data_IF_690483669893
#
_entry.id   IF_690483669893
#
_cell.length_a   1.000
_cell.length_b   1.000
_cell.length_c   1.000
_cell.angle_alpha   90.00
_cell.angle_beta   90.00
_cell.angle_gamma   90.00
#
_symmetry.space_group_name_H-M   'P 1'
#
loop_
_entity.id
_entity.type
_entity.pdbx_description
1 polymer ?
#
# COMPACT_ATOMS: atom_id res chain seq x y z
N UNK A 1 7.25 41.22 -9.85
CA UNK A 1 8.42 41.56 -9.01
C UNK A 1 8.46 41.90 -7.98
N UNK A 2 8.20 43.22 -7.45
CA UNK A 2 7.75 44.61 -6.58
C UNK A 2 7.53 43.92 -5.35
N UNK A 3 5.84 43.57 -5.17
CA UNK A 3 5.36 43.17 -4.63
C UNK A 3 5.81 42.12 -3.51
N UNK A 4 6.37 40.72 -4.34
CA UNK A 4 6.89 40.11 -3.93
C UNK A 4 7.77 40.64 -3.24
N UNK A 5 9.16 40.90 -3.42
CA UNK A 5 9.85 41.65 -2.29
C UNK A 5 9.17 42.39 -1.08
N UNK A 6 8.53 42.94 -0.87
CA UNK A 6 7.71 43.75 -0.24
C UNK A 6 7.17 42.91 0.92
N UNK A 7 6.47 41.57 -0.13
CA UNK A 7 6.08 40.52 0.88
C UNK A 7 6.76 40.12 1.99
N UNK A 8 8.01 39.61 0.69
CA UNK A 8 8.82 38.44 1.61
C UNK A 8 10.11 39.44 3.06
N UNK A 9 10.00 41.01 2.50
CA UNK A 9 11.05 41.77 3.71
C UNK A 9 9.75 41.95 4.81
N UNK A 10 8.42 42.20 5.13
CA UNK A 10 7.09 42.12 5.83
C UNK A 10 7.35 40.95 6.85
N UNK A 11 7.60 39.61 6.19
CA UNK A 11 7.37 38.08 6.70
C UNK A 11 9.09 38.31 7.53
N UNK A 12 9.70 38.92 7.05
CA UNK A 12 10.88 38.56 7.88
C UNK A 12 11.52 39.49 9.09
N UNK A 13 10.41 40.89 9.12
CA UNK A 13 10.41 42.06 10.73
C UNK A 13 9.44 41.15 11.97
N UNK A 14 8.68 39.89 11.57
CA UNK A 14 7.66 39.13 12.46
C UNK A 14 7.86 37.91 12.22
N UNK A 15 9.86 37.57 12.74
CA UNK A 15 10.25 36.39 12.66
C UNK A 15 9.23 35.16 13.03
N UNK A 16 8.98 35.95 14.75
CA UNK A 16 8.09 34.98 15.57
C UNK A 16 6.69 33.99 15.71
N UNK A 17 6.02 35.34 15.32
CA UNK A 17 4.56 34.82 15.26
C UNK A 17 4.70 33.91 13.55
N UNK A 18 5.16 34.58 12.89
CA UNK A 18 5.26 33.79 11.61
C UNK A 18 6.04 32.36 11.70
N UNK A 19 6.77 32.23 12.63
CA UNK A 19 7.46 30.58 13.04
C UNK A 19 6.55 30.10 13.44
N UNK A 20 5.47 30.46 14.34
CA UNK A 20 4.74 29.67 15.23
C UNK A 20 3.39 29.63 14.24
N UNK A 21 3.08 30.33 13.00
CA UNK A 21 1.55 30.17 12.09
C UNK A 21 2.64 28.86 11.48
N UNK A 22 3.37 29.24 10.67
CA UNK A 22 4.63 28.68 9.78
C UNK A 22 4.43 27.08 10.29
N UNK A 23 4.65 26.77 11.34
CA UNK A 23 4.94 25.52 12.13
C UNK A 23 3.46 25.04 12.35
N UNK A 24 2.84 25.82 13.05
CA UNK A 24 1.02 25.16 12.70
C UNK A 24 0.54 24.67 11.65
N UNK A 25 0.90 25.83 10.35
CA UNK A 25 0.31 25.05 9.20
C UNK A 25 0.90 24.05 8.89
N UNK A 26 1.98 23.86 8.94
CA UNK A 26 3.47 22.92 8.82
C UNK A 26 2.28 21.03 9.57
N UNK A 27 2.08 21.14 10.60
CA UNK A 27 1.41 20.28 11.27
C UNK A 27 -0.32 19.92 10.81
N UNK A 28 -0.61 21.08 10.35
CA UNK A 28 -2.06 20.78 9.78
C UNK A 28 -2.15 20.39 8.80
N UNK A 29 -1.28 20.45 7.92
CA UNK A 29 -0.86 19.40 6.40
C UNK A 29 -0.44 18.51 6.73
N UNK A 30 0.44 18.33 7.85
CA UNK A 30 0.70 17.06 7.95
C UNK A 30 -0.36 15.88 8.06
N UNK A 31 -1.18 16.23 9.12
CA UNK A 31 -2.71 15.95 9.80
C UNK A 31 -3.21 15.39 8.62
N UNK A 32 -4.32 16.39 7.69
CA UNK A 32 -4.41 16.28 6.61
C UNK A 32 -4.17 15.41 5.73
N UNK A 33 -2.38 15.28 5.39
CA UNK A 33 -1.82 14.47 4.25
C UNK A 33 -2.06 12.98 4.49
N UNK A 34 -1.95 12.82 6.39
CA UNK A 34 -2.08 11.60 6.57
C UNK A 34 -3.34 10.86 6.57
N UNK A 35 -4.43 12.08 6.47
CA UNK A 35 -6.14 11.15 6.50
C UNK A 35 -6.24 10.59 5.02
N UNK A 36 -5.61 11.66 3.83
CA UNK A 36 -5.74 11.80 2.85
C UNK A 36 -5.19 10.89 2.29
N UNK A 37 -3.46 10.29 2.54
CA UNK A 37 -2.55 9.09 2.35
C UNK A 37 -3.48 7.94 2.54
N UNK A 38 -4.08 8.00 4.13
CA UNK A 38 -4.32 6.76 4.54
C UNK A 38 -5.98 6.23 3.53
N UNK A 39 -6.67 7.40 3.02
CA UNK A 39 -8.22 7.17 2.53
C UNK A 39 -7.45 6.47 0.90
N UNK A 40 -6.47 7.06 0.28
CA UNK A 40 -5.82 6.59 -1.01
C UNK A 40 -5.37 5.45 -0.78
N UNK A 41 -4.83 4.90 0.09
CA UNK A 41 -4.05 3.76 0.59
C UNK A 41 -5.23 2.74 0.08
N UNK A 42 -6.54 3.34 0.61
CA UNK A 42 -7.91 1.84 0.92
C UNK A 42 -7.96 1.53 -0.29
N UNK A 43 -7.99 2.28 -1.53
CA UNK A 43 -8.62 2.86 -2.69
C UNK A 43 -7.31 1.55 -3.42
N UNK A 44 -6.38 2.17 -3.26
CA UNK A 44 -5.31 1.32 -3.78
C UNK A 44 -5.04 -0.42 -3.48
N UNK A 45 -5.26 -0.37 -2.67
CA UNK A 45 -5.03 -1.88 -1.70
C UNK A 45 -6.18 -2.97 -2.72
N UNK A 46 -7.97 -2.45 -2.37
CA UNK A 46 -8.69 -3.00 -3.53
C UNK A 46 -8.42 -3.05 -4.92
N UNK A 47 -8.30 -1.69 -5.44
CA UNK A 47 -7.92 -1.41 -6.80
C UNK A 47 -6.51 -2.60 -7.39
N UNK A 48 -5.33 -2.80 -6.73
CA UNK A 48 -4.53 -3.88 -6.66
C UNK A 48 -4.96 -4.97 -6.55
N UNK A 49 -5.62 -5.60 -6.08
CA UNK A 49 -5.83 -7.12 -5.56
C UNK A 49 -6.66 -7.54 -6.97
N UNK A 50 -7.44 -6.76 -7.15
CA UNK A 50 -8.55 -7.02 -8.63
C UNK A 50 -7.63 -6.75 -9.87
N UNK A 51 -6.70 -5.65 -10.03
CA UNK A 51 -5.81 -5.80 -10.79
C UNK A 51 -4.21 -6.74 -11.44
N UNK A 52 -4.16 -7.47 -9.99
CA UNK A 52 -3.35 -8.17 -10.30
C UNK A 52 -3.83 -9.66 -10.48
N UNK A 53 -4.99 -10.03 -9.91
CA UNK A 53 -6.06 -11.53 -9.76
C UNK A 53 -6.97 -11.13 -10.65
N UNK A 54 -7.76 -12.74 -11.05
CA UNK A 54 -8.81 -12.69 -11.33
C UNK A 54 -9.75 -13.35 -10.79
N UNK A 55 -9.51 -13.08 -9.05
CA UNK A 55 -10.74 -13.32 -7.68
C UNK A 55 -11.53 -12.48 -8.21
N UNK A 56 -13.07 -13.20 -8.08
CA UNK A 56 -14.32 -12.45 -7.86
C UNK A 56 -14.39 -12.43 -6.62
N UNK A 57 -14.96 -11.06 -6.03
CA UNK A 57 -14.75 -10.08 -4.54
C UNK A 57 -16.05 -10.85 -4.07
N UNK A 58 -17.32 -11.78 -5.13
CA UNK A 58 -18.38 -12.48 -4.49
C UNK A 58 -18.47 -13.64 -4.13
N UNK A 59 -17.72 -14.17 -5.09
CA UNK A 59 -17.48 -16.03 -5.37
C UNK A 59 -16.27 -16.52 -4.58
N UNK A 60 -15.04 -15.75 -4.91
CA UNK A 60 -14.08 -15.87 -3.98
C UNK A 60 -13.95 -15.59 -2.08
N UNK A 61 -14.24 -16.91 -1.52
CA UNK A 61 -13.78 -16.83 -0.06
C UNK A 61 -12.28 -17.39 0.39
N UNK A 62 -12.14 -16.38 1.01
CA UNK A 62 -11.06 -16.73 2.00
C UNK A 62 -11.51 -17.71 3.49
N UNK A 63 -10.46 -19.29 3.31
CA UNK A 63 -10.95 -19.69 4.81
C UNK A 63 -9.31 -19.69 5.44
N UNK A 64 -9.72 -19.61 6.59
CA UNK A 64 -9.05 -19.00 8.06
C UNK A 64 -9.22 -20.44 8.89
N UNK A 65 -8.19 -20.64 9.69
CA UNK A 65 -8.08 -21.54 10.98
C UNK A 65 -7.28 -20.75 12.00
N UNK A 66 -8.52 -20.19 12.55
CA UNK A 66 -7.91 -19.32 14.23
C UNK A 66 -7.11 -20.63 14.62
N UNK A 67 -7.74 -22.00 15.07
CA UNK A 67 -7.16 -22.92 15.61
C UNK A 67 -6.28 -23.73 15.11
N UNK A 68 -5.67 -23.20 14.19
CA UNK A 68 -4.38 -24.10 13.12
C UNK A 68 -3.22 -23.96 13.87
N UNK A 69 -2.87 -25.36 14.15
CA UNK A 69 -1.56 -25.18 14.39
C UNK A 69 -0.26 -26.77 13.65
N UNK A 70 1.08 -26.50 14.32
CA UNK A 70 1.74 -27.72 13.65
C UNK A 70 1.63 -28.85 14.05
N UNK A 71 1.26 -29.37 14.52
CA UNK A 71 0.32 -30.68 15.18
C UNK A 71 -0.10 -31.68 13.93
N UNK A 72 0.60 -33.23 14.01
CA UNK A 72 -0.11 -33.80 13.46
C UNK A 72 -1.41 -34.41 13.46
N UNK A 73 -2.04 -34.09 14.81
CA UNK A 73 -3.71 -33.91 14.79
C UNK A 73 -4.30 -33.38 13.76
N UNK A 74 -3.71 -31.69 14.13
CA UNK A 74 -4.59 -30.80 13.33
C UNK A 74 -4.32 -31.25 11.68
N UNK A 75 -3.41 -30.92 11.27
CA UNK A 75 -2.93 -31.52 9.88
C UNK A 75 -3.61 -32.65 9.38
N UNK A 76 -3.60 -33.79 9.80
CA UNK A 76 -4.70 -34.58 9.72
C UNK A 76 -6.75 -34.04 9.65
N UNK A 77 -7.03 -33.43 10.39
CA UNK A 77 -8.03 -33.48 10.35
C UNK A 77 -8.55 -31.80 9.56
N UNK A 78 -7.62 -30.92 9.30
CA UNK A 78 -7.66 -30.05 8.01
C UNK A 78 -6.98 -30.67 6.94
N UNK A 79 -6.71 -31.90 6.37
CA UNK A 79 -6.72 -33.12 5.24
C UNK A 79 -8.22 -33.39 5.24
N UNK A 80 -9.30 -34.01 6.07
CA UNK A 80 -10.26 -34.49 6.21
C UNK A 80 -11.47 -33.17 5.86
N UNK A 81 -10.96 -32.41 6.35
CA UNK A 81 -11.69 -31.17 6.11
C UNK A 81 -11.88 -30.33 4.36
N UNK A 82 -10.96 -30.61 3.63
CA UNK A 82 -10.23 -29.65 2.35
C UNK A 82 -11.00 -31.29 1.93
N UNK A 83 -10.68 -32.49 1.88
CA UNK A 83 -11.44 -33.52 0.89
C UNK A 83 -12.82 -33.18 0.92
N UNK A 84 -13.57 -32.77 1.89
CA UNK A 84 -15.00 -32.58 2.01
C UNK A 84 -15.14 -31.60 1.29
N UNK A 85 -14.38 -30.06 1.21
CA UNK A 85 -14.43 -28.93 0.83
C UNK A 85 -14.25 -29.22 -0.79
N UNK A 86 -13.52 -30.08 -1.39
CA UNK A 86 -13.20 -30.34 -2.91
C UNK A 86 -14.42 -31.19 -2.79
N UNK A 87 -15.71 -32.31 -2.32
CA UNK A 87 -16.41 -32.85 -2.81
C UNK A 87 -17.72 -32.53 -2.82
N UNK A 88 -17.82 -30.57 -2.35
CA UNK A 88 -19.31 -29.75 -2.53
C UNK A 88 -19.34 -29.53 -3.89
N UNK A 89 -20.34 -29.60 -4.59
CA UNK A 89 -20.89 -29.41 -6.01
C UNK A 89 -20.86 -27.91 -6.17
N UNK A 90 -21.09 -27.30 -5.24
CA UNK A 90 -20.97 -25.35 -5.01
C UNK A 90 -19.21 -24.97 -5.53
N UNK A 91 -18.39 -25.95 -5.42
CA UNK A 91 -16.98 -25.64 -5.17
C UNK A 91 -16.37 -25.46 -6.71
N UNK A 92 -16.10 -24.49 -7.69
CA UNK A 92 -15.31 -24.17 -8.37
C UNK A 92 -13.69 -24.51 -8.22
N UNK A 93 -13.64 -24.55 -7.39
CA UNK A 93 -11.96 -24.69 -7.01
C UNK A 93 -11.45 -24.37 -5.49
N UNK A 94 -10.91 -24.84 -5.39
CA UNK A 94 -10.15 -24.85 -4.31
C UNK A 94 -8.42 -24.78 -4.06
N UNK A 95 -7.94 -24.06 -3.35
CA UNK A 95 -6.49 -24.27 -3.08
C UNK A 95 -5.80 -23.20 -1.84
N UNK A 96 -4.84 -23.13 -2.12
CA UNK A 96 -4.06 -22.74 -1.27
C UNK A 96 -2.68 -21.52 -2.27
N UNK A 97 -1.95 -20.98 -1.74
CA UNK A 97 -0.51 -20.33 -2.52
C UNK A 97 0.97 -20.21 -0.81
N UNK A 98 1.64 -20.37 -1.11
CA UNK A 98 2.68 -20.21 -0.29
C UNK A 98 3.63 -19.77 -0.51
N UNK A 99 4.30 -18.71 0.13
CA UNK A 99 5.66 -17.66 -0.55
C UNK A 99 6.88 -18.09 0.36
N UNK A 100 8.44 -18.78 0.15
CA UNK A 100 9.52 -18.72 0.71
C UNK A 100 10.43 -18.55 -0.37
N UNK A 101 11.29 -18.72 0.28
CA UNK A 101 12.69 -18.81 -0.40
C UNK A 101 13.15 -20.30 -1.03
N UNK A 102 13.96 -20.12 -2.10
CA UNK A 102 14.81 -20.84 -2.78
C UNK A 102 16.04 -20.70 -3.00
N UNK A 103 17.24 -21.71 -2.99
CA UNK A 103 18.77 -21.79 -3.31
C UNK A 103 18.97 -22.78 -4.44
N UNK A 104 18.77 -22.03 -5.33
CA UNK A 104 19.67 -22.88 -6.56
C UNK A 104 20.78 -23.49 -6.44
N UNK A 105 20.90 -25.21 -6.08
CA UNK A 105 21.99 -25.90 -5.91
C UNK A 105 22.24 -26.38 -7.19
N UNK A 106 23.52 -26.71 -7.47
CA UNK A 106 23.79 -27.64 -8.66
C UNK A 106 23.99 -26.81 -9.76
N UNK A 107 23.78 -25.57 -9.95
CA UNK A 107 23.17 -24.59 -10.94
C UNK A 107 24.68 -24.26 -11.67
N UNK A 108 24.73 -24.51 -12.87
CA UNK A 108 26.20 -24.00 -13.96
C UNK A 108 26.13 -22.62 -13.40
N UNK A 109 25.16 -21.68 -14.11
CA UNK A 109 25.21 -20.23 -13.78
C UNK A 109 25.17 -19.79 -11.94
N UNK A 110 25.54 -20.53 -11.20
CA UNK A 110 25.62 -19.86 -9.91
C UNK A 110 26.01 -18.28 -10.14
N UNK A 111 27.22 -18.13 -10.52
CA UNK A 111 28.25 -16.81 -10.16
C UNK A 111 26.97 -15.57 -10.99
N UNK A 112 26.21 -16.03 -12.17
CA UNK A 112 25.87 -14.54 -12.44
C UNK A 112 24.29 -14.64 -12.00
N UNK A 113 23.58 -15.75 -11.50
CA UNK A 113 22.48 -15.91 -10.10
C UNK A 113 22.63 -15.16 -9.52
N UNK A 114 24.09 -15.27 -8.52
CA UNK A 114 24.34 -14.21 -7.60
C UNK A 114 24.82 -13.04 -7.66
N UNK A 115 25.40 -12.54 -9.03
CA UNK A 115 25.56 -11.31 -9.25
C UNK A 115 24.27 -10.46 -9.54
N UNK A 116 23.37 -11.59 -10.02
CA UNK A 116 21.75 -10.94 -10.57
C UNK A 116 21.01 -10.58 -9.38
N UNK A 117 21.21 -11.24 -8.24
CA UNK A 117 20.54 -11.08 -6.83
C UNK A 117 21.23 -9.39 -6.16
N UNK A 118 22.77 -9.89 -6.34
CA UNK A 118 23.12 -8.97 -5.77
C UNK A 118 22.61 -7.15 -6.58
N UNK A 119 23.14 -7.23 -7.57
CA UNK A 119 22.00 -5.79 -8.25
C UNK A 119 20.47 -5.98 -7.69
N UNK A 120 19.83 -6.87 -8.23
CA UNK A 120 18.72 -6.65 -7.51
C UNK A 120 17.91 -5.97 -6.24
N UNK A 121 19.05 -6.63 -5.51
CA UNK A 121 19.04 -6.41 -3.81
C UNK A 121 20.22 -5.58 -3.23
N UNK A 122 20.56 -4.49 -4.22
CA UNK A 122 21.25 -3.73 -3.30
C UNK A 122 20.18 -2.52 -2.85
N UNK A 123 20.95 -2.13 -1.72
CA UNK A 123 19.96 -1.16 -1.02
C UNK A 123 18.66 -1.47 -0.33
N UNK A 124 18.44 -2.93 -0.40
CA UNK A 124 17.23 -3.55 0.21
C UNK A 124 17.78 -4.24 1.51
N UNK A 125 17.42 -4.71 2.90
CA UNK A 125 17.49 -5.43 3.30
C UNK A 125 17.90 -6.87 2.85
N UNK A 126 17.70 -7.73 1.92
CA UNK A 126 18.26 -8.29 1.50
C UNK A 126 19.54 -8.24 0.38
N UNK A 127 20.28 -7.16 0.10
CA UNK A 127 21.46 -7.20 -0.37
C UNK A 127 22.95 -8.12 0.22
N UNK A 128 22.46 -8.59 1.24
CA UNK A 128 23.46 -9.75 2.05
C UNK A 128 23.21 -11.35 1.61
N UNK A 129 21.62 -11.31 1.44
CA UNK A 129 21.36 -12.63 0.97
C UNK A 129 20.79 -12.68 -0.76
N UNK A 130 22.33 -12.81 -0.71
CA UNK A 130 22.16 -12.76 -2.35
C UNK A 130 22.20 -14.50 -3.16
N UNK A 131 22.36 -15.23 -2.42
CA UNK A 131 22.17 -16.45 -2.68
C UNK A 131 20.53 -17.43 -3.02
N UNK A 132 19.92 -16.67 -1.86
CA UNK A 132 18.06 -17.10 -1.74
C UNK A 132 17.36 -15.99 -2.91
N UNK A 133 16.35 -16.73 -3.68
CA UNK A 133 15.17 -15.71 -4.22
C UNK A 133 13.89 -16.30 -3.52
N UNK A 134 13.24 -15.03 -3.90
CA UNK A 134 11.81 -15.78 -3.43
C UNK A 134 11.04 -16.61 -4.65
N UNK A 135 10.33 -17.73 -4.23
CA UNK A 135 9.44 -18.92 -4.70
C UNK A 135 8.27 -18.31 -4.06
N UNK A 136 6.83 -19.33 -5.17
CA UNK A 136 5.63 -19.24 -5.01
C UNK A 136 5.01 -20.68 -5.21
N UNK A 137 5.13 -21.02 -4.19
CA UNK A 137 3.85 -22.29 -4.66
C UNK A 137 2.34 -22.36 -4.49
N UNK A 138 1.70 -22.96 -5.68
CA UNK A 138 0.28 -22.72 -5.95
C UNK A 138 -0.21 -24.38 -5.85
N UNK A 139 -1.52 -24.56 -5.48
CA UNK A 139 -2.66 -25.01 -5.97
C UNK A 139 -3.39 -25.06 -7.43
N UNK A 140 -3.31 -26.46 -8.03
CA UNK A 140 -3.54 -26.05 -9.59
C UNK A 140 -5.05 -25.34 -9.32
N UNK A 141 -5.59 -25.39 -8.68
CA UNK A 141 -7.17 -24.53 -9.03
C UNK A 141 -6.93 -22.59 -9.04
N UNK A 142 -5.84 -22.62 -7.76
CA UNK A 142 -5.58 -21.20 -7.56
C UNK A 142 -4.99 -20.56 -8.65
N UNK A 143 -4.07 -21.20 -9.43
CA UNK A 143 -3.13 -21.10 -10.63
C UNK A 143 -3.98 -20.99 -11.82
N UNK A 144 -5.31 -21.60 -12.09
CA UNK A 144 -5.52 -21.48 -13.20
C UNK A 144 -6.90 -20.24 -13.22
N UNK A 145 -7.55 -20.33 -11.75
CA UNK A 145 -8.51 -19.63 -11.66
C UNK A 145 -7.96 -17.56 -11.24
N UNK A 146 -7.05 -17.90 -10.25
CA UNK A 146 -7.08 -16.18 -10.18
C UNK A 146 -5.68 -15.87 -11.09
N UNK A 147 -4.45 -16.64 -11.52
CA UNK A 147 -3.41 -15.76 -12.08
C UNK A 147 -3.61 -14.87 -13.01
N UNK A 148 -2.88 -13.94 -13.15
CA UNK A 148 -3.18 -13.06 -14.77
C UNK A 148 -1.89 -13.18 -15.31
N UNK A 149 -0.69 -13.17 -14.48
CA UNK A 149 0.32 -13.05 -15.49
C UNK A 149 0.57 -14.18 -16.39
N UNK A 150 1.39 -13.99 -17.56
CA UNK A 150 1.57 -14.76 -18.36
C UNK A 150 2.96 -14.92 -18.59
N UNK A 151 3.58 -16.02 -19.56
CA UNK A 151 5.29 -16.14 -19.67
C UNK A 151 5.42 -15.86 -21.04
N UNK A 152 6.50 -15.20 -21.00
CA UNK A 152 7.08 -14.87 -22.93
C UNK A 152 7.76 -15.70 -23.68
N UNK A 153 8.41 -16.62 -22.84
CA UNK A 153 8.98 -17.97 -23.69
C UNK A 153 8.64 -19.09 -22.61
N UNK A 154 8.78 -20.09 -23.61
CA UNK A 154 8.32 -21.30 -22.80
C UNK A 154 6.49 -21.57 -22.75
N UNK A 155 6.46 -22.17 -21.90
CA UNK A 155 5.28 -22.44 -21.36
C UNK A 155 4.64 -22.38 -19.86
N UNK A 156 3.51 -21.86 -19.50
CA UNK A 156 2.49 -21.73 -18.52
C UNK A 156 2.61 -23.50 -17.68
N UNK A 157 2.17 -23.55 -16.45
CA UNK A 157 1.94 -24.88 -15.66
C UNK A 157 0.59 -25.21 -16.58
N UNK A 158 0.77 -26.26 -16.34
CA UNK A 158 -0.42 -27.05 -16.97
C UNK A 158 -0.94 -28.18 -15.74
N UNK A 159 -2.22 -28.73 -15.60
CA UNK A 159 -2.40 -29.54 -14.54
C UNK A 159 -1.53 -31.15 -13.92
N UNK A 160 -1.09 -31.53 -15.38
CA UNK A 160 -0.65 -32.49 -14.83
C UNK A 160 0.90 -32.56 -14.09
N UNK A 161 1.37 -31.06 -14.25
CA UNK A 161 2.52 -30.48 -13.17
C UNK A 161 2.35 -30.84 -12.04
N UNK A 162 1.19 -30.40 -11.42
CA UNK A 162 0.70 -30.30 -10.25
C UNK A 162 0.32 -31.68 -9.81
N UNK A 163 0.53 -32.96 -10.61
CA UNK A 163 0.62 -34.14 -9.80
C UNK A 163 2.28 -34.98 -9.63
N UNK A 164 2.56 -33.84 -9.40
CA UNK A 164 4.27 -34.24 -9.63
C UNK A 164 4.70 -34.71 -8.29
N UNK A 165 5.03 -35.39 -7.95
CA UNK A 165 5.67 -36.64 -6.75
C UNK A 165 6.98 -35.81 -6.08
N UNK A 166 7.48 -36.16 -5.11
CA UNK A 166 9.29 -35.64 -4.65
C UNK A 166 9.84 -36.11 -5.19
N UNK A 167 9.94 -37.13 -5.81
CA UNK A 167 11.04 -37.92 -6.79
C UNK A 167 10.95 -37.32 -8.10
N UNK A 168 10.31 -36.82 -8.52
CA UNK A 168 9.68 -36.42 -10.21
C UNK A 168 10.61 -35.11 -9.96
N UNK A 169 10.80 -34.80 -11.45
CA UNK A 169 11.30 -33.22 -12.05
C UNK A 169 9.89 -31.74 -11.91
N UNK A 170 10.24 -31.75 -10.71
CA UNK A 170 9.37 -30.48 -10.63
C UNK A 170 9.39 -29.20 -11.60
N UNK A 171 8.20 -28.90 -12.41
CA UNK A 171 8.20 -27.83 -13.30
C UNK A 171 8.53 -26.39 -12.63
N UNK A 172 9.35 -25.40 -13.05
CA UNK A 172 9.21 -23.64 -12.81
C UNK A 172 9.26 -22.85 -13.62
N UNK A 173 8.13 -21.85 -13.49
CA UNK A 173 8.31 -20.72 -14.13
C UNK A 173 9.36 -19.88 -13.17
N UNK A 174 10.20 -18.88 -14.44
CA UNK A 174 11.17 -17.81 -13.40
C UNK A 174 10.99 -16.65 -13.88
N UNK A 175 10.90 -15.60 -12.70
CA UNK A 175 10.83 -14.42 -13.25
C UNK A 175 11.49 -13.47 -13.99
N UNK A 176 11.08 -12.42 -15.11
CA UNK A 176 11.56 -11.94 -16.00
C UNK A 176 12.95 -10.81 -15.86
N UNK A 177 13.84 -11.35 -14.38
CA UNK A 177 14.99 -10.62 -14.23
C UNK A 177 16.48 -11.93 -14.35
N UNK A 178 15.30 -12.65 -13.86
CA UNK A 178 16.67 -14.37 -14.14
C UNK A 178 16.31 -14.64 -16.25
N UNK A 179 15.98 -13.91 -16.76
CA UNK A 179 15.90 -14.40 -17.74
C UNK A 179 16.92 -14.51 -19.00
N UNK A 180 18.19 -13.74 -18.17
CA UNK A 180 20.00 -13.55 -18.94
C UNK A 180 19.93 -14.69 -17.99
N UNK A 181 19.64 -15.51 -17.05
CA UNK A 181 20.56 -16.18 -15.93
C UNK A 181 19.84 -17.53 -16.96
N UNK A 182 18.59 -17.99 -16.42
CA UNK A 182 18.15 -19.04 -17.08
C UNK A 182 17.49 -19.59 -18.07
N UNK A 183 17.55 -20.75 -19.02
CA UNK A 183 16.80 -20.99 -19.64
C UNK A 183 16.05 -21.88 -19.96
N UNK A 184 14.85 -21.98 -20.62
CA UNK A 184 14.09 -23.08 -20.51
C UNK A 184 14.43 -24.43 -21.10
N UNK A 185 14.41 -25.50 -20.31
CA UNK A 185 15.07 -26.63 -19.90
C UNK A 185 16.39 -26.87 -18.71
N UNK A 186 17.09 -25.79 -18.71
CA UNK A 186 18.17 -25.52 -17.10
C UNK A 186 17.24 -26.53 -16.39
N UNK A 187 18.35 -27.30 -15.74
CA UNK A 187 17.91 -27.95 -14.66
C UNK A 187 18.63 -27.33 -13.16
N UNK A 188 18.20 -27.28 -12.14
CA UNK A 188 19.16 -27.37 -10.77
C UNK A 188 18.22 -28.45 -9.65
N UNK A 189 18.91 -28.35 -8.75
CA UNK A 189 18.21 -28.89 -7.13
C UNK A 189 17.94 -27.62 -6.14
N UNK A 190 16.98 -27.74 -5.45
CA UNK A 190 17.27 -26.76 -4.39
C UNK A 190 16.01 -28.07 -2.99
N UNK A 191 16.93 -27.44 -1.88
CA UNK A 191 15.91 -27.81 -0.60
C UNK A 191 14.41 -27.29 -0.91
N UNK A 192 13.96 -28.86 -0.02
CA UNK A 192 12.52 -28.39 0.02
C UNK A 192 12.01 -29.23 1.19
N UNK A 193 11.02 -28.69 1.70
CA UNK A 193 10.12 -28.37 2.91
C UNK A 193 10.05 -27.51 4.03
N UNK A 194 9.34 -27.72 4.79
CA UNK A 194 9.95 -26.65 6.00
C UNK A 194 9.78 -27.29 7.38
N UNK A 195 10.38 -26.57 8.63
CA UNK A 195 10.80 -26.71 9.52
C UNK A 195 12.82 -27.47 9.39
N UNK A 196 13.06 -28.44 10.39
CA UNK A 196 14.49 -28.61 10.43
C UNK A 196 15.00 -29.80 9.68
N UNK A 197 14.15 -30.55 8.74
CA UNK A 197 14.51 -31.10 7.88
C UNK A 197 13.98 -30.89 6.64
N UNK A 198 15.02 -31.02 5.66
CA UNK A 198 14.39 -30.66 4.15
C UNK A 198 15.26 -31.95 3.09
N UNK A 199 14.42 -32.08 1.93
CA UNK A 199 14.71 -32.96 0.87
C UNK A 199 15.16 -32.13 -0.29
N UNK A 200 16.15 -32.80 -0.94
CA UNK A 200 16.78 -32.45 -2.25
C UNK A 200 15.98 -32.60 -3.62
N UNK A 201 14.96 -31.71 -4.12
CA UNK A 201 14.16 -32.01 -5.40
C UNK A 201 14.54 -31.44 -6.44
N UNK A 202 14.77 -31.78 -7.53
CA UNK A 202 15.21 -31.72 -8.91
C UNK A 202 13.82 -30.05 -9.16
N UNK A 203 14.34 -29.09 -9.91
CA UNK A 203 13.49 -28.35 -10.50
C UNK A 203 13.79 -28.41 -12.09
N UNK A 204 13.00 -28.34 -12.68
CA UNK A 204 13.06 -27.69 -14.31
C UNK A 204 12.67 -26.34 -14.62
N UNK A 205 13.42 -25.52 -15.57
CA UNK A 205 13.07 -24.09 -16.23
C UNK A 205 11.69 -24.64 -17.50
N UNK A 206 10.31 -24.13 -16.90
CA UNK A 206 9.68 -24.53 -18.13
C UNK A 206 8.97 -23.20 -18.66
N UNK A 207 8.92 -22.27 -18.57
CA UNK A 207 8.86 -20.88 -18.94
C UNK A 207 9.53 -19.57 -17.99
N UNK A 208 9.48 -18.49 -18.88
CA UNK A 208 9.77 -17.18 -17.95
C UNK A 208 9.01 -16.25 -18.03
N UNK A 209 8.26 -15.75 -17.42
CA UNK A 209 7.35 -14.42 -16.97
C UNK A 209 7.45 -13.71 -17.39
N UNK A 210 6.48 -12.50 -17.54
CA UNK A 210 6.29 -11.49 -18.21
C UNK A 210 6.85 -10.41 -17.02
N UNK A 211 7.47 -9.25 -17.50
CA UNK A 211 7.82 -8.06 -16.72
C UNK A 211 6.44 -7.21 -16.37
N UNK A 212 6.90 -7.28 -15.08
CA UNK A 212 5.83 -6.61 -14.04
C UNK A 212 4.51 -7.57 -13.37
N UNK A 213 4.92 -8.68 -13.67
CA UNK A 213 4.50 -9.86 -13.64
C UNK A 213 4.18 -9.50 -11.83
N UNK A 214 2.90 -9.71 -10.99
CA UNK A 214 2.37 -9.71 -9.77
C UNK A 214 1.47 -10.68 -9.12
N UNK A 215 2.13 -11.16 -7.70
CA UNK A 215 1.11 -11.88 -7.26
C UNK A 215 0.31 -11.60 -5.98
N UNK A 216 -0.73 -11.77 -4.80
CA UNK A 216 -0.89 -11.70 -3.81
C UNK A 216 0.50 -11.81 -2.70
N UNK A 217 0.19 -10.91 -1.59
CA UNK A 217 1.48 -11.21 -0.62
C UNK A 217 1.16 -12.36 -0.03
N UNK A 218 1.94 -13.67 0.53
CA UNK A 218 1.89 -14.32 1.28
C UNK A 218 1.60 -13.60 2.96
N UNK A 219 1.92 -12.67 3.53
CA UNK A 219 1.49 -12.31 4.60
C UNK A 219 0.25 -11.53 5.03
N UNK A 220 -0.37 -11.48 4.02
CA UNK A 220 -1.75 -10.14 3.93
C UNK A 220 -1.79 -10.13 2.01
N UNK A 221 -3.17 -10.75 2.13
CA UNK A 221 -2.97 -10.72 0.45
C UNK A 221 -3.68 -9.40 -0.28
N UNK A 222 -4.51 -8.68 0.97
CA UNK A 222 -5.04 -7.33 0.94
C UNK A 222 -4.25 -6.58 0.85
N UNK A 223 -3.83 -6.34 2.44
CA UNK A 223 -3.20 -5.59 3.25
C UNK A 223 -1.80 -4.95 2.50
N UNK A 224 -0.97 -6.30 2.10
CA UNK A 224 0.00 -6.40 1.90
C UNK A 224 0.49 -5.68 1.04
N UNK A 225 1.54 -5.21 0.01
CA UNK A 225 1.70 -5.07 -0.97
C UNK A 225 1.70 -6.21 -1.92
N UNK A 226 1.36 -5.99 -3.36
CA UNK A 226 1.84 -7.41 -4.02
C UNK A 226 2.86 -7.58 -3.99
N UNK A 227 3.49 -9.26 -4.38
CA UNK A 227 4.49 -9.70 -4.68
C UNK A 227 5.23 -9.59 -5.95
N UNK A 228 6.30 -9.04 -6.28
CA UNK A 228 6.80 -8.10 -7.41
C UNK A 228 7.60 -9.80 -8.06
N UNK A 229 6.81 -10.64 -8.99
CA UNK A 229 7.45 -11.92 -9.47
C UNK A 229 8.66 -11.98 -10.75
N UNK A 230 8.88 -10.87 -11.39
CA UNK A 230 10.35 -10.39 -11.43
C UNK A 230 11.24 -11.25 -11.19
N UNK A 231 11.78 -11.00 -9.75
CA UNK A 231 12.66 -11.88 -9.18
C UNK A 231 12.04 -12.90 -8.53
N UNK A 232 11.06 -14.12 -8.47
CA UNK A 232 10.98 -15.02 -7.68
C UNK A 232 10.76 -16.08 -8.93
N UNK A 233 10.53 -17.37 -8.42
CA UNK A 233 10.13 -18.32 -8.89
C UNK A 233 8.61 -18.60 -9.06
N UNK A 234 8.28 -19.35 -9.44
CA UNK A 234 6.97 -20.24 -9.24
C UNK A 234 6.37 -21.54 -10.14
N UNK A 235 6.25 -22.26 -8.42
CA UNK A 235 6.57 -23.92 -8.98
C UNK A 235 4.98 -24.68 -8.29
N UNK A 236 4.49 -25.21 -8.94
CA UNK A 236 3.37 -26.26 -8.30
C UNK A 236 3.76 -26.71 -6.94
N UNK A 237 2.77 -26.47 -6.08
CA UNK A 237 2.67 -27.66 -4.84
C UNK A 237 3.15 -29.53 -5.28
N UNK A 238 3.49 -29.65 -4.41
CA UNK A 238 3.97 -30.84 -4.68
C UNK A 238 4.40 -31.73 -3.16
N UNK A 239 4.50 -33.05 -2.70
CA UNK A 239 3.80 -33.66 -1.44
C UNK A 239 4.72 -32.71 -0.70
N UNK A 240 6.20 -32.86 -0.70
CA UNK A 240 6.80 -32.47 0.79
C UNK A 240 6.32 -30.60 0.99
N UNK A 241 6.13 -30.19 -0.23
CA UNK A 241 5.59 -28.83 0.39
C UNK A 241 4.54 -28.63 0.65
N UNK A 242 3.57 -29.34 0.37
CA UNK A 242 2.22 -29.40 0.05
C UNK A 242 1.66 -30.64 1.49
N UNK A 243 2.01 -31.77 1.73
CA UNK A 243 1.32 -32.56 3.18
C UNK A 243 2.61 -33.20 3.70
N UNK A 244 3.55 -33.24 3.17
CA UNK A 244 4.99 -34.02 4.00
C UNK A 244 4.80 -33.74 5.32
N UNK A 245 4.75 -32.33 5.70
CA UNK A 245 4.48 -32.12 7.26
C UNK A 245 3.22 -31.26 7.91
N UNK A 246 3.16 -31.02 9.25
CA UNK A 246 1.70 -30.35 9.47
C UNK A 246 2.80 -28.99 10.03
N UNK A 247 3.99 -28.52 9.55
CA UNK A 247 4.10 -26.96 9.86
C UNK A 247 3.99 -26.90 7.97
N UNK A 248 4.15 -27.39 7.18
CA UNK A 248 3.97 -27.61 5.91
C UNK A 248 2.37 -26.95 5.51
N UNK A 249 1.26 -27.53 6.52
CA UNK A 249 0.24 -27.47 6.43
C UNK A 249 -0.24 -26.24 7.52
N UNK A 250 0.32 -26.23 8.04
CA UNK A 250 0.09 -24.55 9.13
C UNK A 250 0.67 -23.31 7.68
N UNK A 251 1.83 -23.36 7.75
CA UNK A 251 2.39 -22.08 6.48
C UNK A 251 1.32 -21.84 5.33
N UNK A 252 0.10 -22.97 5.03
CA UNK A 252 -0.57 -22.57 4.08
C UNK A 252 -2.14 -22.08 4.87
N UNK A 253 -2.36 -21.94 5.60
CA UNK A 253 -4.00 -21.54 6.33
C UNK A 253 -4.22 -20.20 6.07
N UNK A 254 -3.17 -19.54 5.78
CA UNK A 254 -3.24 -17.76 6.02
C UNK A 254 -3.85 -17.47 4.55
N UNK A 255 -3.61 -18.53 3.55
CA UNK A 255 -3.52 -18.00 1.97
C UNK A 255 -4.30 -19.34 1.30
N UNK A 256 -5.69 -19.70 2.12
CA UNK A 256 -6.68 -20.63 1.66
C UNK A 256 -7.64 -19.69 1.26
N UNK A 257 -8.15 -20.51 -0.40
CA UNK A 257 -9.08 -19.92 -0.87
C UNK A 257 -10.07 -20.72 -1.64
N UNK A 258 -11.40 -20.36 -1.76
CA UNK A 258 -12.58 -21.35 -2.40
C UNK A 258 -12.82 -20.56 -3.06
N UNK A 259 -13.08 -20.96 -4.32
CA UNK A 259 -13.94 -20.10 -5.78
C UNK A 259 -15.18 -20.97 -5.64
N UNK A 260 -15.97 -20.47 -5.85
CA UNK A 260 -17.94 -20.70 -5.59
C UNK A 260 -17.85 -20.69 -7.63
N UNK A 261 -19.73 -21.31 -7.45
CA UNK A 261 -19.70 -21.41 -9.12
C UNK A 261 -20.82 -19.84 -8.81
N UNK A 262 -20.83 -19.91 -7.94
CA UNK A 262 -22.07 -18.50 -7.21
C UNK A 262 -22.34 -18.02 -6.03
N UNK A 263 -22.25 -16.77 -6.21
CA UNK A 263 -22.14 -16.28 -4.54
C UNK A 263 -23.36 -16.24 -3.58
N UNK A 264 -24.68 -17.22 -4.45
CA UNK A 264 -25.89 -17.21 -3.50
C UNK A 264 -25.95 -18.76 -2.73
N UNK A 265 -24.49 -19.61 -2.96
CA UNK A 265 -24.18 -20.63 -2.41
C UNK A 265 -23.60 -20.26 -1.21
N UNK A 266 -22.95 -19.46 -0.83
CA UNK A 266 -22.17 -19.00 0.00
C UNK A 266 -22.58 -19.11 1.39
N UNK A 267 -23.70 -19.21 2.08
CA UNK A 267 -23.75 -19.13 3.31
C UNK A 267 -24.29 -20.35 3.24
N UNK A 268 -24.96 -21.33 2.25
CA UNK A 268 -25.17 -23.17 3.04
C UNK A 268 -23.99 -23.48 2.53
N UNK A 269 -22.74 -23.31 1.62
CA UNK A 269 -21.60 -23.53 1.71
C UNK A 269 -20.51 -23.13 3.06
N UNK A 270 -20.95 -22.10 3.30
CA UNK A 270 -20.40 -21.55 4.79
C UNK A 270 -20.63 -22.43 6.00
N UNK A 271 -22.42 -23.03 6.20
CA UNK A 271 -22.77 -23.79 6.89
C UNK A 271 -22.29 -25.00 7.09
N UNK A 272 -22.14 -25.52 5.89
CA UNK A 272 -21.50 -27.18 5.80
C UNK A 272 -20.53 -26.93 6.34
N UNK A 273 -19.41 -26.40 5.97
CA UNK A 273 -18.05 -26.55 6.15
C UNK A 273 -17.69 -26.24 7.75
N UNK A 274 -18.33 -25.14 8.04
CA UNK A 274 -18.39 -24.82 9.63
C UNK A 274 -19.16 -26.22 10.49
N UNK A 275 -19.78 -27.07 10.42
CA UNK A 275 -20.57 -28.10 10.61
C UNK A 275 -19.05 -29.05 10.64
N UNK A 276 -19.16 -29.45 9.69
CA UNK A 276 -18.13 -30.28 9.21
C UNK A 276 -16.92 -29.97 9.86
N UNK A 277 -16.40 -28.86 10.17
CA UNK A 277 -15.22 -28.37 11.17
C UNK A 277 -15.45 -28.62 12.39
N UNK A 278 -16.81 -28.63 12.90
CA UNK A 278 -17.44 -28.47 14.39
C UNK A 278 -16.83 -29.83 14.59
N UNK A 279 -17.61 -31.02 13.83
CA UNK A 279 -17.50 -32.41 13.99
C UNK A 279 -16.40 -32.92 14.04
N UNK A 280 -15.33 -32.17 13.24
CA UNK A 280 -13.75 -32.82 13.01
C UNK A 280 -13.29 -31.92 14.41
N UNK A 281 -13.44 -31.49 15.08
CA UNK A 281 -12.93 -30.90 16.41
C UNK A 281 -12.01 -29.18 16.02
N UNK A 282 -11.86 -29.03 14.94
CA UNK A 282 -11.27 -27.44 14.27
C UNK A 282 -12.39 -26.64 13.57
N UNK A 283 -11.90 -25.58 13.52
CA UNK A 283 -13.18 -24.28 14.10
C UNK A 283 -12.84 -22.98 12.77
N UNK A 284 -13.17 -23.86 11.16
CA UNK A 284 -13.09 -22.78 10.21
C UNK A 284 -13.43 -21.65 9.96
N UNK A 285 -13.20 -20.70 9.45
CA UNK A 285 -13.97 -19.04 9.52
C UNK A 285 -13.83 -18.86 8.13
N UNK A 286 -14.79 -18.80 7.06
CA UNK A 286 -15.26 -18.22 5.87
C UNK A 286 -15.82 -16.54 5.81
N UNK A 287 -15.07 -16.50 4.86
CA UNK A 287 -15.29 -15.08 4.87
C UNK A 287 -15.19 -14.76 2.86
N UNK A 288 -15.76 -14.14 2.20
CA UNK A 288 -15.93 -13.59 0.81
C UNK A 288 -14.98 -12.50 1.11
N UNK A 289 -14.21 -12.25 -0.28
CA UNK A 289 -13.17 -11.21 -0.54
C UNK A 289 -13.91 -10.16 -0.32
N UNK A 290 -15.27 -9.91 -0.67
CA UNK A 290 -15.55 -8.65 -0.57
C UNK A 290 -15.49 -7.84 0.75
N UNK A 291 -16.02 -9.41 2.07
CA UNK A 291 -16.23 -8.59 3.11
C UNK A 291 -15.36 -8.38 3.86
N UNK A 292 -14.22 -9.11 3.61
CA UNK A 292 -12.87 -8.67 3.91
C UNK A 292 -12.41 -7.24 3.63
N UNK A 293 -12.69 -7.10 2.30
CA UNK A 293 -12.89 -5.75 1.77
C UNK A 293 -13.58 -4.39 2.62
N UNK A 294 -14.57 -4.98 3.13
CA UNK A 294 -15.58 -4.34 3.62
C UNK A 294 -15.51 -3.90 4.86
N UNK A 295 -14.86 -5.01 5.72
CA UNK A 295 -14.18 -4.94 7.09
C UNK A 295 -13.38 -4.22 7.33
N UNK A 296 -12.06 -4.11 6.30
CA UNK A 296 -11.46 -3.15 5.96
C UNK A 296 -11.57 -2.20 6.16
N UNK A 297 -12.25 -2.00 4.93
CA UNK A 297 -12.55 -0.33 4.83
C UNK A 297 -13.46 0.15 5.89
N UNK A 298 -14.83 -0.70 6.47
CA UNK A 298 -15.55 0.13 8.10
C UNK A 298 -14.46 0.54 8.91
N UNK A 299 -13.17 -0.36 9.02
CA UNK A 299 -12.72 -0.22 10.30
C UNK A 299 -11.89 1.13 10.26
N UNK A 300 -11.01 1.08 8.72
CA UNK A 300 -10.28 1.97 8.54
C UNK A 300 -10.91 3.38 8.58
N UNK A 301 -12.43 3.10 7.58
CA UNK A 301 -13.00 4.28 8.09
C UNK A 301 -13.36 4.96 9.45
N UNK A 302 -13.61 4.17 10.30
CA UNK A 302 -13.97 4.33 11.75
C UNK A 302 -12.58 5.28 12.88
N UNK A 303 -11.72 4.33 12.70
CA UNK A 303 -9.88 5.47 12.29
C UNK A 303 -9.89 6.44 11.52
N UNK A 304 -10.13 6.47 10.82
CA UNK A 304 -10.37 7.76 10.12
C UNK A 304 -10.85 8.52 9.93
N UNK A 305 -12.48 8.93 10.58
CA UNK A 305 -13.18 9.80 11.12
C UNK A 305 -12.36 10.45 12.30
N UNK A 306 -11.76 10.16 13.01
CA UNK A 306 -11.30 10.87 14.44
C UNK A 306 -10.08 11.47 13.31
N UNK A 307 -9.14 11.08 13.00
CA UNK A 307 -8.39 11.90 11.83
C UNK A 307 -8.83 13.25 10.93
N UNK A 308 -9.75 12.84 10.56
CA UNK A 308 -10.37 13.78 9.63
C UNK A 308 -10.95 14.91 10.39
N UNK A 309 -11.57 14.45 12.23
CA UNK A 309 -12.33 15.47 13.12
C UNK A 309 -11.43 16.54 13.03
N UNK A 310 -10.13 15.40 13.86
CA UNK A 310 -9.05 16.39 14.20
C UNK A 310 -8.60 17.84 13.15
N UNK A 311 -8.22 16.51 11.77
CA UNK A 311 -7.91 17.62 10.99
C UNK A 311 -8.53 18.65 10.46
N UNK A 312 -9.64 18.59 10.64
CA UNK A 312 -10.62 19.75 10.30
C UNK A 312 -10.33 20.85 11.63
N UNK A 313 -10.65 19.96 12.70
CA UNK A 313 -10.18 21.17 13.59
C UNK A 313 -9.06 21.80 14.12
N UNK A 314 -8.12 21.36 13.32
CA UNK A 314 -6.87 21.90 13.24
C UNK A 314 -6.82 22.91 11.98
N UNK A 315 -7.74 22.58 11.02
CA UNK A 315 -7.79 23.80 10.05
C UNK A 315 -8.35 24.71 10.14
N UNK A 316 -9.73 24.63 11.01
CA UNK A 316 -10.62 25.82 11.92
C UNK A 316 -9.61 26.99 13.09
N UNK A 317 -8.53 25.86 13.36
CA UNK A 317 -8.04 26.87 14.02
C UNK A 317 -6.76 27.89 13.74
N UNK A 318 -5.88 27.18 12.79
CA UNK A 318 -5.37 27.62 11.55
C UNK A 318 -5.79 28.85 11.09
N UNK A 319 -7.04 29.01 10.16
CA UNK A 319 -7.80 29.66 9.64
C UNK A 319 -8.17 31.35 10.83
N UNK A 320 -8.19 30.76 12.02
CA UNK A 320 -8.72 31.65 12.75
C UNK A 320 -7.03 32.31 13.08
N UNK A 321 -5.95 31.59 13.54
CA UNK A 321 -4.56 31.99 13.40
C UNK A 321 -3.92 32.71 12.48
N UNK A 322 -4.52 32.32 11.46
CA UNK A 322 -3.78 32.97 9.70
C UNK A 322 -4.45 34.71 9.85
N UNK A 323 -6.00 34.62 9.92
CA UNK A 323 -6.80 35.63 9.95
C UNK A 323 -6.23 37.02 11.13
N UNK A 324 -6.00 36.47 12.39
CA UNK A 324 -5.93 37.04 12.99
C UNK A 324 -4.17 37.94 13.19
N UNK A 325 -3.36 37.13 12.52
CA UNK A 325 -2.10 37.43 12.97
C UNK A 325 -2.01 38.60 11.11
N UNK A 326 -3.08 38.20 10.11
CA UNK A 326 -2.82 38.60 9.15
C UNK A 326 -3.75 40.69 8.87
N UNK A 327 -4.84 40.50 10.25
CA UNK A 327 -5.32 41.51 10.86
C UNK A 327 -4.12 42.66 11.38
N UNK A 328 -3.71 42.20 12.82
CA UNK A 328 -2.51 42.40 13.47
C UNK A 328 -1.16 43.49 12.43
N UNK A 329 -1.09 42.19 11.69
CA UNK A 329 0.06 42.46 10.54
C UNK A 329 -0.65 44.23 9.83
N UNK A 330 -1.92 43.92 9.16
CA UNK A 330 -2.58 45.39 8.51
C UNK A 330 -2.43 46.42 9.40
N UNK A 331 -2.54 46.46 10.94
CA UNK A 331 -2.58 47.42 11.93
C UNK A 331 -1.60 47.72 12.05
N UNK A 332 -0.60 46.99 11.94
CA UNK A 332 0.86 47.39 12.11
C UNK A 332 1.23 48.43 10.85
N UNK A 333 1.11 48.01 9.83
CA UNK A 333 1.24 48.53 8.57
C UNK A 333 0.44 49.77 8.30
N UNK A 334 -0.54 50.00 8.63
CA UNK A 334 -1.33 51.25 8.27
C UNK A 334 -0.78 52.22 7.77
N UNK A 335 0.35 52.84 8.42
CA UNK A 335 1.19 53.94 8.04
C UNK A 335 2.09 53.76 6.41
N UNK A 336 2.54 52.55 6.45
CA UNK A 336 2.94 52.35 4.98
C UNK A 336 1.90 51.99 4.19
N UNK A 337 0.67 51.74 4.39
CA UNK A 337 -0.45 51.32 3.09
C UNK A 337 -1.01 53.29 3.06
N UNK A 338 -1.00 54.09 4.10
CA UNK A 338 -1.15 55.13 3.86
C UNK A 338 -0.63 55.87 2.49
N UNK A 339 0.96 55.95 3.47
CA UNK A 339 1.76 56.45 2.02
C UNK A 339 2.06 55.43 0.34
N UNK A 340 2.29 54.23 0.44
CA UNK A 340 1.63 53.66 -0.44
C UNK A 340 0.35 54.46 -1.10
N UNK A 341 -0.61 54.51 -0.85
CA UNK A 341 -2.00 55.45 -1.36
C UNK A 341 -1.85 56.70 -2.20
N UNK A 342 -0.66 57.43 -1.16
CA UNK A 342 -0.55 58.88 -1.50
C UNK A 342 0.16 58.74 -2.79
N UNK A 343 0.96 57.70 -2.72
CA UNK A 343 2.14 57.22 -3.75
C UNK A 343 1.42 56.70 -5.09
N UNK A 344 -0.02 56.32 -4.97
CA UNK A 344 -0.67 56.02 -6.29
C UNK A 344 -0.92 54.35 -5.99
N UNK A 345 -0.65 53.95 -4.85
CA UNK A 345 -1.00 52.35 -4.94
C UNK A 345 -2.78 52.13 -4.92
N UNK A 346 -2.93 51.88 -5.71
CA UNK A 346 -4.71 51.19 -5.22
C UNK A 346 -4.73 50.57 -4.04
N UNK A 347 -6.32 50.55 -3.51
CA UNK A 347 -6.45 49.38 -2.62
C UNK A 347 -6.50 47.87 -3.14
N UNK A 348 -6.75 47.79 -4.76
CA UNK A 348 -6.08 45.96 -5.11
C UNK A 348 -5.25 46.26 -5.07
N UNK A 349 -4.09 46.84 -5.09
CA UNK A 349 -2.44 46.81 -4.84
C UNK A 349 -2.16 46.29 -3.58
N UNK A 350 -2.49 47.03 -2.82
CA UNK A 350 -2.12 46.21 -1.44
C UNK A 350 -3.24 45.14 -0.67
N UNK A 351 -4.40 44.88 -1.60
CA UNK A 351 -4.69 43.10 -1.48
C UNK A 351 -4.26 42.32 -2.38
N UNK A 352 -3.72 42.47 -3.22
CA UNK A 352 -2.98 41.89 -3.73
C UNK A 352 -1.45 41.23 -3.35
N UNK A 353 -0.86 42.49 -2.74
CA UNK A 353 0.07 42.27 -1.96
C UNK A 353 0.14 41.25 -0.41
N UNK A 354 -0.82 41.45 0.12
CA UNK A 354 -1.66 40.75 1.26
C UNK A 354 -1.89 39.18 0.94
N UNK A 355 -1.99 38.81 -0.20
CA UNK A 355 -2.58 37.86 -0.78
C UNK A 355 -1.60 36.86 -1.22
N UNK A 356 -0.59 37.93 -1.86
CA UNK A 356 0.91 37.33 -2.04
C UNK A 356 1.83 36.80 -0.46
N UNK A 357 0.96 37.66 0.24
CA UNK A 357 1.86 37.59 1.65
C UNK A 357 1.24 35.70 2.01
N UNK A 358 -0.64 35.61 2.21
CA UNK A 358 -0.16 34.23 2.48
C UNK A 358 -0.24 33.15 1.71
N UNK A 359 -0.30 33.41 0.59
CA UNK A 359 0.43 32.08 -0.80
C UNK A 359 1.75 32.22 -0.61
N UNK A 360 2.48 32.43 -0.04
CA UNK A 360 4.10 32.40 0.39
C UNK A 360 3.89 31.28 1.79
N UNK A 361 3.04 31.92 2.47
CA UNK A 361 3.34 31.38 3.94
C UNK A 361 2.34 29.99 3.45
N UNK A 362 1.21 30.03 3.40
CA UNK A 362 0.83 28.50 3.45
C UNK A 362 0.93 27.62 2.22
N UNK A 363 1.61 27.91 1.30
CA UNK A 363 2.31 27.40 -0.03
C UNK A 363 3.77 26.80 0.65
N UNK A 364 4.58 27.42 1.15
CA UNK A 364 5.94 26.84 1.74
C UNK A 364 5.28 25.93 3.06
N UNK A 365 4.82 26.13 3.88
CA UNK A 365 3.90 25.09 4.81
C UNK A 365 3.33 24.05 4.29
N UNK A 366 2.92 24.56 2.84
CA UNK A 366 1.83 23.24 2.46
C UNK A 366 3.33 21.88 2.02
N UNK A 367 3.87 22.46 1.22
CA UNK A 367 5.55 22.06 0.82
C UNK A 367 5.84 21.28 1.96
N UNK A 368 6.33 21.80 2.95
CA UNK A 368 7.18 20.89 3.97
C UNK A 368 6.10 20.28 4.39
N UNK A 369 4.95 20.31 4.95
CA UNK A 369 3.91 19.75 5.29
C UNK A 369 3.68 18.32 4.58
N UNK A 370 4.08 18.51 3.20
CA UNK A 370 4.16 16.84 2.51
C UNK A 370 5.19 16.39 2.63
N UNK A 371 6.27 17.35 2.81
CA UNK A 371 7.79 16.79 2.85
C UNK A 371 7.69 16.03 4.10
N UNK A 372 7.33 16.40 5.59
CA UNK A 372 7.10 15.59 6.70
C UNK A 372 6.06 14.30 6.31
N UNK A 373 5.18 14.37 6.01
CA UNK A 373 4.40 13.18 5.40
C UNK A 373 4.82 12.32 4.95
N UNK A 374 5.86 12.85 3.80
CA UNK A 374 6.88 11.73 2.97
C UNK A 374 7.94 11.16 4.36
N UNK A 375 8.51 11.92 4.88
CA UNK A 375 9.85 11.12 5.75
C UNK A 375 8.71 10.51 7.33
N UNK A 376 7.61 10.60 7.60
CA UNK A 376 7.10 9.72 8.24
C UNK A 376 6.91 8.60 7.91
N UNK A 377 5.84 8.52 6.38
CA UNK A 377 5.78 7.02 5.68
C UNK A 377 7.28 6.63 6.02
N UNK A 378 7.88 6.88 5.24
CA UNK A 378 9.44 6.62 5.03
C UNK A 378 10.16 5.49 5.99
N UNK A 379 9.91 6.48 7.32
CA UNK A 379 10.78 6.03 8.40
C UNK A 379 9.81 4.94 9.31
N UNK A 380 8.28 4.50 8.57
CA UNK A 380 7.67 3.53 9.47
C UNK A 380 7.82 2.52 8.34
N UNK A 381 9.09 2.24 7.57
CA UNK A 381 9.24 1.30 6.61
C UNK A 381 9.59 -0.06 7.43
N UNK A 382 9.20 -0.91 7.85
CA UNK A 382 9.30 -2.09 9.39
C UNK A 382 9.19 -3.25 8.55
N UNK A 383 8.89 -3.11 6.91
CA UNK A 383 8.93 -4.71 6.29
C UNK A 383 9.13 -4.46 4.96
N UNK A 384 10.37 -3.34 4.68
CA UNK A 384 11.32 -2.85 3.52
C UNK A 384 10.15 -2.71 2.13
N UNK A 385 8.77 -2.43 2.28
CA UNK A 385 7.95 -1.81 1.33
C UNK A 385 6.42 -0.97 2.07
N UNK A 386 6.40 0.26 1.93
CA UNK A 386 5.54 0.80 2.86
C UNK A 386 4.15 0.95 1.59
N UNK A 387 3.43 0.18 1.48
CA UNK A 387 2.16 0.53 0.58
C UNK A 387 1.40 2.21 0.68
N UNK A 388 1.85 2.86 1.60
CA UNK A 388 1.45 4.62 2.19
C UNK A 388 1.92 5.12 1.09
N UNK A 389 3.41 4.72 0.56
CA UNK A 389 3.79 5.57 -0.23
C UNK A 389 3.55 5.62 -1.98
N UNK A 390 2.92 4.94 -2.48
CA UNK A 390 2.03 4.48 -3.40
C UNK A 390 1.11 5.67 -3.73
N UNK A 391 0.60 6.36 -1.91
CA UNK A 391 -0.75 7.63 -2.42
C UNK A 391 0.11 8.90 -2.73
N UNK A 392 1.52 8.90 -2.59
CA UNK A 392 1.79 10.12 -3.23
C UNK A 392 2.15 10.31 -4.21
N UNK A 393 1.21 10.28 -5.31
CA UNK A 393 0.30 10.77 -6.67
C UNK A 393 0.39 12.61 -7.16
N UNK A 394 0.10 12.26 -8.38
CA UNK A 394 -0.08 14.00 -8.35
C UNK A 394 -1.71 14.15 -7.71
N UNK A 395 -2.16 12.94 -7.42
CA UNK A 395 -4.18 13.62 -7.60
C UNK A 395 -3.62 14.02 -5.72
N UNK A 396 -2.76 13.31 -4.59
CA UNK A 396 -2.29 13.81 -3.72
C UNK A 396 -1.83 15.43 -3.16
N UNK A 397 -0.96 15.60 -4.45
CA UNK A 397 -0.54 17.43 -4.76
C UNK A 397 -1.75 17.88 -4.94
N UNK A 398 -2.58 17.95 -5.81
CA UNK A 398 -3.83 18.82 -6.33
C UNK A 398 -4.76 18.36 -5.16
N UNK A 399 -4.77 17.84 -4.33
CA UNK A 399 -5.94 18.14 -3.43
C UNK A 399 -5.26 18.91 -2.32
N UNK A 400 -3.73 18.70 -1.57
CA UNK A 400 -3.35 19.78 -1.18
C UNK A 400 -3.25 21.08 -2.08
N UNK A 401 -3.17 21.13 -2.50
CA UNK A 401 -3.17 22.26 -3.45
C UNK A 401 -4.69 23.13 -3.31
N UNK A 402 -5.44 22.17 -3.32
CA UNK A 402 -7.23 22.94 -3.28
C UNK A 402 -7.49 23.27 -1.92
N UNK A 403 -6.59 22.71 -0.79
CA UNK A 403 -6.76 23.04 0.67
C UNK A 403 -5.93 23.89 1.04
N UNK A 404 -4.48 24.32 -0.10
CA UNK A 404 -4.07 25.58 0.21
C UNK A 404 -5.13 26.83 0.02
N UNK A 405 -5.25 26.93 -1.45
CA UNK A 405 -6.09 27.63 -2.12
C UNK A 405 -7.39 27.92 -1.41
N UNK A 406 -8.14 26.95 -0.94
CA UNK A 406 -9.27 27.08 0.55
C UNK A 406 -8.75 28.07 1.16
N UNK A 407 -7.60 27.39 1.81
CA UNK A 407 -7.18 27.91 3.36
C UNK A 407 -6.96 29.73 3.07
N UNK A 408 -6.38 30.01 1.89
CA UNK A 408 -5.68 31.27 1.46
C UNK A 408 -7.06 32.33 1.01
N UNK A 409 -7.65 31.95 0.52
CA UNK A 409 -9.39 32.28 0.39
C UNK A 409 -10.20 33.10 1.30
N UNK A 410 -10.22 31.50 1.94
CA UNK A 410 -11.22 32.24 3.35
C UNK A 410 -10.42 32.86 4.53
N UNK A 411 -8.77 32.56 4.64
CA UNK A 411 -8.47 33.51 5.44
C UNK A 411 -8.47 35.11 4.77
N UNK A 412 -8.21 35.71 3.73
CA UNK A 412 -8.06 36.33 3.01
C UNK A 412 -9.68 37.11 3.32
N UNK A 413 -10.43 36.66 3.11
CA UNK A 413 -12.32 37.35 3.01
C UNK A 413 -12.22 38.42 4.30
N UNK A 414 -12.06 38.62 5.80
CA UNK A 414 -11.80 39.26 6.70
C UNK A 414 -10.66 40.42 6.88
N UNK A 415 -9.52 39.74 6.32
CA UNK A 415 -8.35 41.49 5.96
C UNK A 415 -8.98 41.97 4.87
N UNK A 416 -9.42 41.22 3.26
CA UNK A 416 -9.91 42.29 2.75
C UNK A 416 -10.76 43.56 2.65
N UNK A 417 -12.20 42.84 3.33
CA UNK A 417 -12.95 43.99 3.81
C UNK A 417 -12.65 44.54 4.28
N UNK A 418 -11.60 44.50 5.73
CA UNK A 418 -11.21 45.52 6.38
C UNK A 418 -10.49 46.64 6.08
N UNK A 419 -9.53 46.22 4.69
CA UNK A 419 -8.91 46.91 3.53
C UNK A 419 -10.03 47.80 2.65
N UNK A 420 -10.76 47.35 2.53
CA UNK A 420 -11.88 48.20 1.98
C UNK A 420 -12.89 49.41 2.12
N UNK A 421 -12.58 48.93 3.69
CA UNK A 421 -13.04 49.80 4.94
C UNK A 421 -12.11 50.75 5.34
N UNK A 422 -10.52 51.01 4.79
CA UNK A 422 -9.35 52.07 4.79
C UNK A 422 -9.97 53.02 4.17
N UNK A 423 -10.16 54.26 5.52
CA UNK A 423 -10.52 55.85 4.24
C UNK A 423 -8.98 56.74 4.88
N UNK A 424 -8.76 56.91 3.46
CA UNK A 424 -7.27 57.99 3.66
C UNK A 424 -6.90 58.45 4.76
N UNK A 425 -7.74 59.42 5.63
CA UNK A 425 -7.87 60.19 6.74
C UNK A 425 -7.28 59.69 7.28
N UNK A 426 -8.37 58.33 7.60
CA UNK A 426 -7.52 57.52 8.88
C UNK A 426 -6.11 57.17 9.58
N UNK A 427 -5.53 56.98 7.98
CA UNK A 427 -4.00 56.37 7.53
C UNK A 427 -3.19 57.47 8.01
N UNK A 428 -3.63 58.82 7.85
CA UNK A 428 -3.01 59.83 8.38
C UNK A 428 -2.56 60.48 9.50
N UNK A 429 -3.77 60.55 10.27
CA UNK A 429 -3.84 61.11 11.57
C UNK A 429 -3.42 60.10 12.60
N UNK A 430 -3.10 58.90 12.39
CA UNK A 430 -2.71 57.50 13.23
C UNK A 430 -1.48 58.30 14.53
N UNK A 431 -1.00 59.49 14.22
CA UNK A 431 0.04 59.44 15.35
C UNK A 431 -0.36 61.07 15.95
N UNK A 432 -1.47 60.72 16.88
CA UNK A 432 -1.36 61.67 18.26
C UNK A 432 -0.91 60.97 19.24
#
# INVERSE_FOLDING_TARGET
MKYARIAFASIVKRKLSILLMALQLVVSFWMINHALITIDTLNYQEKQLFSISKMDEYKTVKLTMPDGDDTQWFAERFRQLETYIKSLPEIQGYGSFNTTSIVPQDFPKWQKYQQRNKQLYAGTRREDDIESSGIIYFDYDIYRLFTKFVVIKGRMLEEADFQKENNDVIPVLVGYDYRDVFRIGDRFKAEAGAGEKTIKVTYEVVGILEKGSRWLSGNDYFVSPADNLDHFFVAPFFPEQREGRPISVAVRLHNTFIQLHSEKQFKDVKAAIMKKGKELGISPVLQTVRKDVDAYQENTRKSNHYALAIGTFFLVVTLIGVISVTISSIRARKYEFGVMMVTGASKRDISFMLIMELFFLIGISAVIGVIVSYLTEVNNDFLGYNIRLEAFTWWLYGKVAIIAIFIILFSAIIPLWNIKKLELRELVEGRE
#
